data_IF_590674282250
#
_entry.id   IF_590674282250
#
_cell.length_a   1.000
_cell.length_b   1.000
_cell.length_c   1.000
_cell.angle_alpha   90.00
_cell.angle_beta   90.00
_cell.angle_gamma   90.00
#
_symmetry.space_group_name_H-M   'P 1'
#
loop_
_entity.id
_entity.type
_entity.pdbx_description
1 polymer ?
#
# COMPACT_ATOMS: atom_id res chain seq x y z
N UNK A 1 31.28 -33.74 19.65
CA UNK A 1 30.40 -34.19 20.14
C UNK A 1 29.72 -32.85 20.98
N UNK A 2 29.88 -31.94 21.56
CA UNK A 2 29.55 -30.50 22.33
C UNK A 2 29.25 -29.93 20.73
N UNK A 3 30.45 -29.81 20.25
CA UNK A 3 30.37 -28.84 19.11
C UNK A 3 29.83 -29.29 18.06
N UNK A 4 29.45 -30.47 17.20
CA UNK A 4 28.79 -31.07 16.47
C UNK A 4 27.11 -30.84 16.18
N UNK A 5 27.16 -30.71 17.82
CA UNK A 5 25.48 -30.15 17.79
C UNK A 5 25.06 -29.16 18.33
N UNK A 6 25.93 -28.37 18.54
CA UNK A 6 26.09 -26.49 18.31
C UNK A 6 25.66 -26.14 16.32
N UNK A 7 26.52 -26.84 16.03
CA UNK A 7 26.55 -26.78 14.53
C UNK A 7 25.50 -26.81 13.89
N UNK A 8 25.13 -27.93 14.38
CA UNK A 8 23.50 -28.64 13.64
C UNK A 8 22.45 -27.98 14.08
N UNK A 9 22.63 -27.35 15.25
CA UNK A 9 21.69 -26.23 15.85
C UNK A 9 21.75 -24.92 15.16
N UNK A 10 22.74 -24.51 14.89
CA UNK A 10 22.69 -23.20 14.05
C UNK A 10 22.61 -23.17 12.71
N UNK A 11 23.37 -24.29 11.91
CA UNK A 11 22.58 -24.95 10.52
C UNK A 11 21.11 -24.58 11.21
N UNK A 12 20.50 -25.57 11.84
CA UNK A 12 18.69 -25.50 11.20
C UNK A 12 18.23 -24.09 11.86
N UNK A 13 18.71 -23.60 12.56
CA UNK A 13 17.97 -21.99 12.72
C UNK A 13 17.98 -20.69 11.65
N UNK A 14 19.41 -21.30 10.89
CA UNK A 14 19.67 -20.69 9.69
C UNK A 14 18.22 -20.72 8.75
N UNK A 15 18.49 -22.69 8.27
CA UNK A 15 16.79 -22.64 7.36
C UNK A 15 16.18 -22.18 7.77
N UNK A 16 15.64 -22.21 8.90
CA UNK A 16 14.74 -21.75 9.49
C UNK A 16 14.11 -20.45 8.92
N UNK A 17 15.25 -19.60 9.10
CA UNK A 17 15.08 -18.19 9.09
C UNK A 17 15.45 -18.12 7.38
N UNK A 18 16.04 -19.27 6.63
CA UNK A 18 15.97 -18.57 5.26
C UNK A 18 14.59 -18.54 4.50
N UNK A 19 14.02 -19.89 4.87
CA UNK A 19 12.48 -20.34 4.74
C UNK A 19 11.77 -19.04 4.92
N UNK A 20 11.83 -18.16 6.11
CA UNK A 20 10.85 -17.20 6.75
C UNK A 20 11.54 -15.80 5.43
N UNK A 21 12.29 -15.72 4.84
CA UNK A 21 13.22 -15.01 4.09
C UNK A 21 12.58 -14.89 2.80
N UNK A 22 12.36 -16.17 2.40
CA UNK A 22 11.86 -16.88 1.15
C UNK A 22 10.54 -16.32 0.84
N UNK A 23 9.47 -16.75 2.16
CA UNK A 23 8.11 -16.73 2.11
C UNK A 23 8.17 -15.47 2.03
N UNK A 24 8.39 -14.21 2.79
CA UNK A 24 8.24 -13.03 2.29
C UNK A 24 8.65 -12.34 1.22
N UNK A 25 9.57 -13.06 0.33
CA UNK A 25 10.04 -12.53 -0.18
C UNK A 25 8.60 -13.07 -1.73
N UNK A 26 8.58 -14.22 -1.55
CA UNK A 26 7.57 -14.89 -2.28
C UNK A 26 6.02 -14.01 -2.11
N UNK A 27 5.58 -13.76 -1.58
CA UNK A 27 4.42 -13.11 -1.08
C UNK A 27 4.36 -11.15 -1.42
N UNK A 28 5.74 -11.12 -1.03
CA UNK A 28 5.69 -9.58 -1.86
C UNK A 28 5.58 -10.11 -3.58
N UNK A 29 6.26 -10.70 -4.13
CA UNK A 29 6.04 -11.04 -5.69
C UNK A 29 4.21 -10.85 -5.95
N UNK A 30 4.12 -11.79 -5.25
CA UNK A 30 2.73 -12.20 -5.13
C UNK A 30 1.42 -11.26 -5.39
N UNK A 31 2.24 -10.31 -4.64
CA UNK A 31 0.86 -9.60 -4.54
C UNK A 31 1.46 -7.83 -5.44
N UNK A 32 2.73 -8.38 -6.14
CA UNK A 32 3.14 -7.13 -7.17
C UNK A 32 3.59 -5.89 -6.52
N UNK A 33 4.15 -6.17 -5.07
CA UNK A 33 4.50 -4.94 -4.05
C UNK A 33 6.04 -4.64 -4.39
N UNK A 34 6.89 -5.82 -5.24
CA UNK A 34 8.08 -5.53 -5.58
C UNK A 34 8.66 -4.42 -6.31
N UNK A 35 7.39 -3.78 -6.89
CA UNK A 35 7.46 -2.03 -7.72
C UNK A 35 6.87 -1.41 -7.33
N UNK A 36 6.10 -1.15 -6.20
CA UNK A 36 4.59 -0.36 -5.89
C UNK A 36 5.13 0.97 -5.70
N UNK A 37 6.80 1.20 -5.89
CA UNK A 37 6.88 2.93 -6.23
C UNK A 37 6.98 3.29 -7.39
N UNK A 38 7.08 2.62 -8.40
CA UNK A 38 6.81 2.86 -9.54
C UNK A 38 5.38 2.85 -10.03
N UNK A 39 4.16 2.42 -9.20
CA UNK A 39 2.94 2.61 -9.60
C UNK A 39 2.48 4.07 -9.32
N UNK A 40 2.03 4.77 -10.53
CA UNK A 40 1.43 5.78 -10.81
C UNK A 40 0.27 5.84 -10.31
N UNK A 41 -0.61 7.03 -9.20
CA UNK A 41 -1.59 6.92 -8.31
C UNK A 41 -2.94 6.53 -9.88
N UNK A 42 -4.23 6.03 -9.35
CA UNK A 42 -5.09 6.11 -10.35
C UNK A 42 -5.78 8.00 -10.85
N UNK A 43 -5.59 8.61 -9.88
CA UNK A 43 -6.51 9.68 -9.56
C UNK A 43 -5.19 10.76 -9.41
N UNK A 44 -5.32 11.55 -10.70
CA UNK A 44 -3.72 12.96 -10.70
C UNK A 44 -4.14 13.88 -9.71
N UNK A 45 -3.14 14.87 -9.16
CA UNK A 45 -3.58 15.69 -8.21
C UNK A 45 -4.44 17.28 -8.68
N UNK A 46 -4.84 17.02 -10.59
CA UNK A 46 -5.44 17.78 -10.84
C UNK A 46 -7.04 17.44 -10.32
N UNK A 47 -7.27 16.53 -10.88
CA UNK A 47 -8.36 15.15 -10.59
C UNK A 47 -9.23 15.46 -8.92
N UNK A 48 -8.06 15.09 -8.34
CA UNK A 48 -8.01 15.20 -6.63
C UNK A 48 -8.46 16.98 -6.38
N UNK A 49 -8.00 17.68 -7.23
CA UNK A 49 -8.30 19.03 -6.55
C UNK A 49 -9.89 19.51 -7.32
N UNK A 50 -10.09 19.17 -8.55
CA UNK A 50 -11.69 19.25 -8.83
C UNK A 50 -12.51 18.73 -8.29
N UNK A 51 -12.30 17.11 -7.86
CA UNK A 51 -13.17 16.70 -7.09
C UNK A 51 -13.52 16.73 -5.58
N UNK A 52 -12.31 17.05 -4.97
CA UNK A 52 -12.13 17.51 -3.49
C UNK A 52 -13.09 18.71 -3.21
N UNK A 53 -13.38 19.65 -3.76
CA UNK A 53 -13.95 21.28 -4.39
C UNK A 53 -12.65 21.94 -3.37
N UNK A 54 -11.49 21.40 -3.03
CA UNK A 54 -10.61 22.11 -2.09
C UNK A 54 -10.06 23.69 -3.05
N UNK A 55 -10.88 24.45 -2.46
CA UNK A 55 -9.41 25.57 -2.02
C UNK A 55 -8.77 25.72 -1.14
N UNK A 56 -8.21 24.49 -0.76
CA UNK A 56 -6.72 24.03 0.52
C UNK A 56 -6.06 23.88 -0.17
N UNK A 57 -4.92 24.07 -0.14
CA UNK A 57 -3.84 24.21 -0.27
C UNK A 57 -2.72 23.09 -0.33
N UNK A 58 -1.67 22.57 -0.56
CA UNK A 58 -1.13 21.68 -0.94
C UNK A 58 -0.55 20.35 0.21
N UNK A 59 -1.02 20.80 1.33
CA UNK A 59 -1.00 20.38 2.71
C UNK A 59 -2.49 18.79 2.29
N UNK A 60 -3.77 19.24 2.42
CA UNK A 60 -4.85 18.62 2.06
C UNK A 60 -4.56 17.69 0.86
N UNK A 61 -3.84 18.11 -0.41
CA UNK A 61 -3.52 17.29 -1.84
C UNK A 61 -2.94 16.01 -1.23
N UNK A 62 -2.09 16.33 -0.15
CA UNK A 62 -1.08 15.44 -0.25
C UNK A 62 -1.61 14.20 0.55
N UNK A 63 -2.36 14.55 1.44
CA UNK A 63 -3.52 13.77 2.69
C UNK A 63 -4.24 12.73 1.70
N UNK A 64 -4.93 13.49 0.55
CA UNK A 64 -5.63 12.76 -0.21
C UNK A 64 -4.78 11.67 -1.07
N UNK A 65 -3.68 12.02 -1.70
CA UNK A 65 -2.66 11.41 -2.65
C UNK A 65 -2.68 9.62 -1.37
N UNK A 66 -1.99 9.81 -0.09
CA UNK A 66 -1.97 8.71 0.93
C UNK A 66 -3.15 8.30 1.04
N UNK A 67 -4.62 8.82 0.64
CA UNK A 67 -5.70 7.70 0.94
C UNK A 67 -6.07 6.77 -0.25
N UNK A 68 -5.51 7.98 -1.74
CA UNK A 68 -5.64 7.17 -2.61
C UNK A 68 -4.79 6.18 -3.19
N UNK A 69 -3.30 6.37 -2.48
CA UNK A 69 -2.68 4.88 -2.25
C UNK A 69 -3.16 3.86 -1.31
N UNK A 70 -3.82 4.22 -0.56
CA UNK A 70 -4.14 3.05 0.21
C UNK A 70 -5.28 2.35 -0.59
N UNK A 71 -5.96 3.14 -0.71
CA UNK A 71 -7.40 2.42 -1.53
C UNK A 71 -6.67 1.74 -2.79
N UNK A 72 -5.89 1.74 -3.72
CA UNK A 72 -5.35 1.03 -4.71
C UNK A 72 -4.69 0.15 -4.58
N UNK A 73 -3.94 0.19 -3.10
CA UNK A 73 -3.78 -1.19 -2.53
C UNK A 73 -4.56 -2.20 -1.98
N UNK A 74 -5.48 -1.60 -1.71
CA UNK A 74 -7.11 -2.37 -1.23
C UNK A 74 -7.39 -2.91 -2.24
N UNK A 75 -7.32 -2.13 -3.33
CA UNK A 75 -8.09 -2.62 -4.77
C UNK A 75 -7.20 -2.40 -5.83
N UNK A 76 -6.83 -3.80 -6.35
CA UNK A 76 -5.20 -3.07 -6.98
C UNK A 76 -6.01 -3.87 -8.39
N UNK A 77 -7.12 -3.87 -8.82
CA UNK A 77 -8.01 -3.95 -9.59
C UNK A 77 -9.43 -2.88 -9.83
N UNK A 78 -8.98 -2.05 -9.30
CA UNK A 78 -10.23 -0.62 -9.19
C UNK A 78 -9.77 0.16 -10.10
N UNK A 79 -10.94 0.43 -11.17
CA UNK A 79 -10.49 1.82 -12.00
C UNK A 79 -10.62 3.05 -10.98
N UNK A 80 -9.93 4.38 -11.82
CA UNK A 80 -9.75 5.15 -11.89
C UNK A 80 -11.30 5.92 -11.57
N UNK A 81 -12.57 5.68 -12.16
CA UNK A 81 -13.97 6.05 -11.18
C UNK A 81 -14.27 5.72 -10.59
N UNK A 82 -14.10 4.40 -9.83
CA UNK A 82 -14.41 3.58 -8.95
C UNK A 82 -13.62 4.03 -7.66
N UNK A 83 -12.20 4.54 -7.90
CA UNK A 83 -11.66 5.66 -7.27
C UNK A 83 -12.28 6.79 -6.67
N UNK A 84 -12.66 7.56 -7.79
CA UNK A 84 -12.94 9.06 -8.05
C UNK A 84 -14.78 8.93 -7.14
N UNK A 85 -15.42 7.80 -7.22
CA UNK A 85 -16.28 7.92 -6.28
C UNK A 85 -16.22 7.35 -5.34
N UNK A 86 -15.64 6.67 -4.67
CA UNK A 86 -14.98 6.15 -3.29
C UNK A 86 -14.49 7.92 -2.77
N UNK A 87 -13.78 8.64 -3.37
CA UNK A 87 -13.55 9.82 -2.83
C UNK A 87 -15.08 10.68 -2.76
N UNK A 88 -15.67 11.01 -3.35
CA UNK A 88 -16.85 11.57 -3.49
C UNK A 88 -17.26 11.20 -2.21
N UNK A 89 -18.07 9.89 -2.00
CA UNK A 89 -18.59 9.76 -1.00
C UNK A 89 -17.66 9.39 0.42
N UNK A 90 -16.19 9.44 0.95
CA UNK A 90 -15.78 10.17 2.12
C UNK A 90 -16.13 11.27 2.61
N UNK A 91 -15.84 12.00 1.24
CA UNK A 91 -16.28 13.96 1.26
C UNK A 91 -17.19 14.40 1.42
N UNK A 92 -18.79 13.23 1.14
CA UNK A 92 -20.06 13.66 1.32
C UNK A 92 -20.30 12.97 3.36
N UNK A 93 -19.62 12.35 3.39
CA UNK A 93 -19.63 11.98 4.51
C UNK A 93 -18.81 13.10 5.25
N UNK A 94 -18.15 13.51 5.26
CA UNK A 94 -17.24 14.25 6.33
C UNK A 94 -18.12 15.94 6.17
N UNK A 95 -18.81 16.17 4.97
CA UNK A 95 -19.84 17.44 5.33
C UNK A 95 -20.96 16.94 6.03
N UNK A 96 -21.49 16.20 6.29
CA UNK A 96 -22.63 15.87 6.90
C UNK A 96 -22.06 15.82 8.47
N UNK A 97 -21.05 15.30 9.12
CA UNK A 97 -20.77 15.30 10.36
C UNK A 97 -20.07 16.47 10.69
N UNK A 98 -20.08 17.58 9.87
CA UNK A 98 -19.12 18.94 10.58
C UNK A 98 -20.09 19.70 10.45
#
# INVERSE_FOLDING_TARGET
>A
MKEDQQIGHLDFQLDKLREIYQTIEETIRELGLDNIWDVKPLVNGREIMQIAELSGGSSLIREWQQKLLTWQLAYPNGSAEECKDWMREIQAKRQRTE
#
